data_IF_763907314989
#
_entry.id   IF_763907314989
#
_cell.length_a   1.000
_cell.length_b   1.000
_cell.length_c   1.000
_cell.angle_alpha   90.00
_cell.angle_beta   90.00
_cell.angle_gamma   90.00
#
_symmetry.space_group_name_H-M   'P 1'
#
loop_
_entity.id
_entity.type
_entity.pdbx_description
1 polymer ?
#
# COMPACT_ATOMS: atom_id res chain seq x y z
N UNK A 1 -23.77 -3.60 28.32
CA UNK A 1 -22.66 -4.39 27.46
C UNK A 1 -22.47 -2.95 25.85
N UNK A 2 -21.60 -2.64 25.99
CA UNK A 2 -20.97 -1.35 25.23
C UNK A 2 -20.83 -2.49 24.05
N UNK A 3 -21.83 -1.60 22.99
CA UNK A 3 -21.69 -2.14 21.59
C UNK A 3 -20.40 -1.08 21.09
N UNK A 4 -19.19 -2.96 20.48
CA UNK A 4 -18.33 -1.50 20.07
C UNK A 4 -18.50 -1.74 18.67
N UNK A 5 -18.77 -0.38 17.67
CA UNK A 5 -18.89 -0.44 16.67
C UNK A 5 -17.58 -0.90 15.97
N UNK A 6 -18.22 -1.86 15.02
CA UNK A 6 -17.34 -2.51 14.03
C UNK A 6 -17.17 -1.26 12.89
N UNK A 7 -16.62 -0.61 12.47
CA UNK A 7 -15.85 0.18 11.58
C UNK A 7 -16.04 -0.51 10.52
N UNK A 8 -17.02 -0.41 9.51
CA UNK A 8 -17.24 -0.94 8.37
C UNK A 8 -16.05 0.17 7.60
N UNK A 9 -14.54 -0.16 7.44
CA UNK A 9 -13.76 0.54 6.92
C UNK A 9 -13.76 0.00 5.41
N UNK A 10 -14.36 -0.61 4.72
CA UNK A 10 -14.41 -1.34 3.75
C UNK A 10 -15.47 -0.73 2.36
N UNK A 11 -15.40 0.98 2.07
CA UNK A 11 -14.98 1.34 0.88
C UNK A 11 -14.70 0.38 0.05
N UNK A 12 -15.28 -0.40 -0.54
CA UNK A 12 -15.10 -1.17 -1.79
C UNK A 12 -13.53 -1.60 -2.31
N UNK A 13 -12.86 -2.42 -2.54
CA UNK A 13 -11.72 -2.34 -2.59
C UNK A 13 -11.40 -2.25 -4.20
N UNK A 14 -10.46 -1.04 -4.41
CA UNK A 14 -10.44 -0.77 -5.98
C UNK A 14 -10.15 -2.11 -6.76
N UNK A 15 -11.10 -2.06 -8.09
CA UNK A 15 -11.32 -3.03 -9.34
C UNK A 15 -10.13 -3.00 -10.16
N UNK A 16 -9.02 -1.75 -10.54
CA UNK A 16 -8.00 -1.41 -11.42
C UNK A 16 -7.30 -0.39 -10.64
N UNK A 17 -5.79 -0.61 -11.29
CA UNK A 17 -4.93 0.40 -10.61
C UNK A 17 -5.06 1.67 -10.94
N UNK A 18 -5.91 2.14 -12.07
CA UNK A 18 -6.97 3.36 -12.01
C UNK A 18 -7.33 3.97 -10.97
N UNK A 19 -8.27 2.96 -10.55
CA UNK A 19 -9.18 2.94 -9.22
C UNK A 19 -8.39 3.50 -7.95
N UNK A 20 -7.45 3.26 -7.96
CA UNK A 20 -6.33 3.47 -6.39
C UNK A 20 -6.10 4.81 -6.71
N UNK A 21 -5.40 6.15 -7.71
CA UNK A 21 -5.19 6.89 -7.70
C UNK A 21 -5.78 7.73 -6.94
N UNK A 22 -7.06 7.41 -7.05
CA UNK A 22 -8.43 8.38 -6.25
C UNK A 22 -8.23 7.78 -4.18
N UNK A 23 -7.75 7.11 -3.95
CA UNK A 23 -7.81 6.70 -2.61
C UNK A 23 -6.71 7.70 -1.76
N UNK A 24 -7.51 8.05 -0.55
CA UNK A 24 -6.03 8.49 0.51
C UNK A 24 -4.82 7.62 0.65
N UNK A 25 -5.04 6.86 0.53
CA UNK A 25 -3.68 5.83 0.48
C UNK A 25 -2.28 6.08 -1.04
N UNK A 26 -3.49 6.89 -1.86
CA UNK A 26 -2.47 7.29 -3.03
C UNK A 26 -2.11 8.75 -2.96
N UNK A 27 -1.98 9.42 -1.88
CA UNK A 27 -1.83 10.76 -1.74
C UNK A 27 -0.70 10.73 -1.09
N UNK A 28 -0.03 12.02 -1.50
CA UNK A 28 1.58 12.27 -0.90
C UNK A 28 1.71 12.26 0.82
N UNK A 29 2.46 11.76 1.36
CA UNK A 29 2.79 11.61 2.64
C UNK A 29 2.48 13.15 3.29
N UNK A 30 2.55 14.97 2.68
CA UNK A 30 2.27 15.97 3.12
C UNK A 30 0.83 16.52 2.96
N UNK A 31 -0.23 15.52 2.47
CA UNK A 31 -1.17 15.61 2.21
C UNK A 31 -2.29 15.33 3.67
N UNK A 32 -2.86 16.57 4.04
CA UNK A 32 -3.67 16.03 5.15
C UNK A 32 -4.60 15.27 4.83
N UNK A 33 -5.44 14.94 4.02
CA UNK A 33 -5.78 13.72 3.99
C UNK A 33 -5.60 12.22 3.47
N UNK A 34 -3.97 12.55 3.69
CA UNK A 34 -3.28 10.92 3.37
C UNK A 34 -3.45 10.32 4.68
N UNK A 35 -4.06 8.37 4.10
CA UNK A 35 -4.23 7.78 5.47
C UNK A 35 -3.35 6.24 4.88
N UNK A 36 -2.49 5.83 5.44
CA UNK A 36 -1.85 4.54 4.97
C UNK A 36 -2.66 3.88 4.66
N UNK A 37 -2.18 2.68 3.82
CA UNK A 37 -2.96 2.08 2.72
C UNK A 37 -3.57 0.57 4.35
N UNK A 38 -4.19 0.16 3.71
CA UNK A 38 -5.12 -1.14 4.82
C UNK A 38 -4.22 -2.32 4.15
N UNK A 39 -4.09 -3.53 5.14
CA UNK A 39 -3.77 -5.08 4.61
C UNK A 39 -4.30 -5.27 3.07
N UNK A 40 -5.75 -4.93 3.09
CA UNK A 40 -6.51 -5.41 1.80
C UNK A 40 -6.27 -4.64 0.94
N UNK A 41 -5.55 -3.54 0.80
CA UNK A 41 -5.58 -2.32 0.07
C UNK A 41 -3.70 -2.38 -0.71
N UNK A 42 -3.29 -3.20 0.23
CA UNK A 42 -1.70 -3.53 0.01
C UNK A 42 -1.57 -5.30 -0.56
N UNK A 43 -2.33 -6.02 -0.78
CA UNK A 43 -2.92 -7.00 -1.80
C UNK A 43 -3.46 -6.88 -2.54
N UNK A 44 -4.32 -6.02 -2.36
CA UNK A 44 -5.36 -6.01 -4.06
C UNK A 44 -4.12 -5.04 -4.94
N UNK A 45 -3.27 -4.01 -4.61
CA UNK A 45 -2.20 -3.64 -5.28
C UNK A 45 -1.59 -4.57 -5.73
N UNK A 46 -1.19 -5.59 -5.00
CA UNK A 46 -0.23 -6.99 -5.57
C UNK A 46 -0.42 -7.45 -6.34
N UNK A 47 -2.08 -7.90 -6.40
CA UNK A 47 -2.86 -8.52 -6.95
C UNK A 47 -2.70 -8.06 -8.41
N UNK A 48 -3.40 -7.03 -8.36
CA UNK A 48 -4.00 -6.06 -9.88
C UNK A 48 -2.68 -6.10 -10.73
N UNK A 49 -1.47 -5.69 -9.97
CA UNK A 49 -0.05 -5.39 -10.58
C UNK A 49 0.21 -6.68 -11.19
N UNK A 50 -0.30 -8.39 -10.82
CA UNK A 50 0.45 -9.34 -11.17
C UNK A 50 1.77 -10.03 -10.44
N UNK A 51 1.65 -8.78 -9.59
CA UNK A 51 3.42 -9.43 -8.67
C UNK A 51 2.89 -10.47 -7.74
N UNK A 52 4.26 -11.06 -7.56
CA UNK A 52 4.76 -12.02 -6.13
C UNK A 52 5.43 -11.40 -5.16
N UNK A 53 4.82 -12.29 -3.82
CA UNK A 53 5.46 -11.76 -2.64
C UNK A 53 7.04 -10.86 -2.93
N UNK A 54 7.99 -12.39 -3.80
CA UNK A 54 9.22 -12.22 -3.98
C UNK A 54 9.64 -10.88 -4.89
N UNK A 55 8.58 -10.70 -5.95
CA UNK A 55 8.91 -9.54 -6.69
C UNK A 55 8.64 -8.46 -5.91
N UNK A 56 7.24 -8.09 -4.78
CA UNK A 56 7.05 -7.19 -4.17
C UNK A 56 8.37 -6.03 -3.85
N UNK A 57 9.03 -7.60 -2.94
CA UNK A 57 9.98 -7.16 -2.04
C UNK A 57 11.40 -6.54 -2.55
N UNK A 58 11.96 -7.36 -4.01
CA UNK A 58 12.91 -6.53 -4.68
C UNK A 58 12.45 -5.18 -4.85
N UNK A 59 11.44 -4.92 -5.58
CA UNK A 59 10.77 -3.93 -6.21
C UNK A 59 11.19 -2.47 -4.49
N UNK A 60 10.83 -2.95 -3.46
CA UNK A 60 10.96 -2.14 -2.59
C UNK A 60 11.92 -2.11 -1.53
N UNK A 61 13.04 -3.24 -1.89
CA UNK A 61 14.33 -3.48 -1.06
C UNK A 61 13.88 -4.22 0.04
N UNK A 62 13.01 -4.79 0.59
CA UNK A 62 12.64 -5.87 1.96
C UNK A 62 13.78 -7.08 1.41
N UNK A 63 13.39 -7.66 2.89
CA UNK A 63 14.31 -9.18 3.15
C UNK A 63 13.07 -10.27 2.28
N UNK A 64 13.80 -11.17 1.62
CA UNK A 64 12.94 -12.35 1.09
C UNK A 64 13.87 -13.60 0.60
N UNK A 65 13.08 -14.77 0.80
CA UNK A 65 13.65 -16.00 0.52
C UNK A 65 13.17 -16.54 -0.86
N UNK A 66 13.97 -16.53 -2.07
CA UNK A 66 13.16 -16.80 -2.54
C UNK A 66 12.67 -18.25 -3.47
N UNK A 67 12.56 -19.59 -2.02
CA UNK A 67 11.24 -20.46 -1.90
C UNK A 67 10.62 -19.57 -1.29
N UNK A 68 10.59 -19.44 -0.05
CA UNK A 68 10.02 -19.19 1.11
C UNK A 68 8.63 -18.11 0.62
N UNK A 69 8.87 -17.05 0.13
CA UNK A 69 8.13 -15.34 -0.37
C UNK A 69 9.20 -14.50 1.04
N UNK A 70 8.78 -13.24 0.88
CA UNK A 70 8.87 -12.46 1.59
C UNK A 70 8.21 -12.11 2.89
N UNK A 71 8.21 -12.56 4.10
CA UNK A 71 8.37 -12.35 5.21
C UNK A 71 7.40 -11.25 5.90
N UNK A 72 8.49 -10.52 5.72
CA UNK A 72 7.82 -8.92 5.35
C UNK A 72 6.45 -8.53 4.90
N UNK A 73 6.65 -8.88 3.43
CA UNK A 73 5.35 -8.48 2.62
C UNK A 73 4.25 -9.14 2.98
N UNK A 74 4.58 -10.45 3.65
CA UNK A 74 2.97 -11.55 4.08
C UNK A 74 2.69 -10.29 5.55
N UNK A 75 3.52 -9.98 6.31
CA UNK A 75 2.91 -8.82 7.25
C UNK A 75 2.03 -7.85 7.13
N UNK A 76 2.38 -6.89 6.18
CA UNK A 76 1.66 -6.11 5.35
C UNK A 76 0.51 -6.52 5.06
N UNK A 77 0.26 -7.52 4.54
CA UNK A 77 -1.04 -8.06 3.99
C UNK A 77 -1.83 -9.11 5.20
N UNK A 78 -1.00 -9.17 6.34
CA UNK A 78 -2.04 -9.72 7.34
C UNK A 78 -3.05 -8.98 8.36
N UNK A 79 -4.28 -9.02 7.79
CA UNK A 79 -5.40 -8.93 8.92
C UNK A 79 -4.82 -8.28 10.20
N UNK A 80 -5.26 -7.05 10.55
CA UNK A 80 -4.80 -6.18 11.24
C UNK A 80 -5.46 -6.88 12.82
N UNK A 81 -5.99 -8.05 13.14
CA UNK A 81 -6.50 -8.68 14.11
C UNK A 81 -5.20 -9.58 14.61
N UNK A 82 -4.05 -9.85 13.67
CA UNK A 82 -3.47 -10.95 13.66
C UNK A 82 -2.41 -10.28 14.56
N UNK A 83 -1.46 -11.04 15.23
CA UNK A 83 -0.02 -10.46 16.19
C UNK A 83 1.35 -10.17 15.12
N UNK A 84 1.22 -10.89 13.61
CA UNK A 84 2.39 -10.76 13.12
C UNK A 84 1.65 -9.58 12.10
N UNK A 85 0.70 -8.66 12.11
CA UNK A 85 0.03 -7.71 11.17
C UNK A 85 1.09 -6.51 11.78
N UNK A 86 1.74 -6.14 10.43
CA UNK A 86 2.69 -4.91 10.77
C UNK A 86 1.73 -3.72 9.27
N UNK A 87 1.93 -2.35 9.46
CA UNK A 87 1.63 -1.60 8.62
C UNK A 87 3.20 -1.44 7.67
N UNK A 88 2.39 -1.05 6.37
CA UNK A 88 3.40 -0.78 5.02
C UNK A 88 3.95 0.67 5.57
N UNK A 89 5.31 0.75 5.66
CA UNK A 89 6.19 1.95 5.50
C UNK A 89 5.91 2.99 4.44
N UNK A 90 5.54 3.92 4.32
CA UNK A 90 4.61 4.83 2.85
C UNK A 90 5.98 5.18 2.29
N UNK A 91 7.36 5.06 2.39
CA UNK A 91 8.31 5.12 1.25
C UNK A 91 8.56 3.67 0.83
N UNK A 92 8.02 2.70 1.43
CA UNK A 92 7.88 0.99 0.60
C UNK A 92 6.84 1.24 -0.19
N UNK A 93 5.59 1.65 0.28
CA UNK A 93 4.12 1.73 -0.21
C UNK A 93 4.76 3.00 -1.36
N UNK A 94 4.64 3.94 -1.19
CA UNK A 94 4.57 5.13 -2.41
C UNK A 94 5.67 4.21 -4.00
N UNK A 95 7.00 3.98 -3.64
CA UNK A 95 7.53 2.86 -4.55
C UNK A 95 6.75 1.92 -4.93
N UNK A 96 5.70 1.37 -4.34
CA UNK A 96 5.02 0.12 -5.18
C UNK A 96 3.91 0.88 -6.20
N UNK A 97 3.48 2.01 -5.27
CA UNK A 97 2.49 2.75 -6.14
C UNK A 97 3.21 3.08 -7.35
N UNK A 98 4.39 3.92 -7.61
CA UNK A 98 5.17 4.02 -8.64
C UNK A 98 5.48 3.72 -9.82
N UNK A 99 5.81 2.00 -9.20
CA UNK A 99 6.15 0.91 -10.08
C UNK A 99 4.43 0.46 -10.83
N UNK A 100 3.55 0.53 -9.88
CA UNK A 100 2.44 0.44 -10.47
C UNK A 100 1.54 1.10 -11.77
N UNK A 101 2.40 2.48 -11.35
CA UNK A 101 2.00 3.22 -12.10
C UNK A 101 0.80 3.59 -12.20
N UNK A 102 0.29 3.74 -10.39
CA UNK A 102 -0.66 4.50 -10.00
C UNK A 102 -0.68 5.90 -10.14
N UNK A 103 0.89 5.83 -9.51
CA UNK A 103 1.44 7.57 -9.36
C UNK A 103 2.84 7.86 -9.65
N UNK A 104 2.98 9.06 -9.83
CA UNK A 104 4.44 9.63 -10.65
C UNK A 104 5.15 10.07 -9.76
N UNK A 105 6.50 10.59 -9.99
CA UNK A 105 7.23 10.96 -9.32
C UNK A 105 7.23 12.87 -9.15
N UNK A 106 6.69 13.27 -10.09
CA UNK A 106 5.82 14.54 -10.42
C UNK A 106 4.74 14.99 -9.50
N UNK A 107 3.99 14.02 -9.18
CA UNK A 107 2.92 14.20 -8.20
C UNK A 107 3.43 14.83 -6.66
N UNK A 108 4.73 13.81 -5.93
CA UNK A 108 5.20 14.04 -5.33
C UNK A 108 5.70 15.51 -5.17
N UNK A 109 6.42 15.82 -6.18
CA UNK A 109 7.06 17.46 -6.77
C UNK A 109 6.09 18.65 -6.64
N UNK A 110 5.16 17.96 -7.07
CA UNK A 110 3.89 18.75 -7.18
C UNK A 110 3.44 19.01 -5.64
N UNK A 111 3.17 17.93 -4.94
CA UNK A 111 2.76 18.79 -4.13
C UNK A 111 3.43 18.97 -2.53
N UNK A 112 4.74 19.75 -3.32
CA UNK A 112 6.02 20.40 -2.76
C UNK A 112 5.87 21.73 -3.14
N UNK A 113 5.78 22.06 -4.07
CA UNK A 113 5.71 22.86 -4.99
C UNK A 113 7.11 23.29 -5.23
N UNK A 114 7.83 21.76 -5.69
CA UNK A 114 9.17 21.92 -5.83
C UNK A 114 9.48 21.35 -7.81
N UNK A 115 9.43 22.03 -8.68
CA UNK A 115 9.51 22.24 -10.13
C UNK A 115 10.63 22.14 -10.32
N UNK A 116 11.28 20.73 -11.26
CA UNK A 116 12.14 20.50 -11.72
C UNK A 116 12.11 21.01 -13.10
#
# INVERSE_FOLDING_TARGET
METVPIYDVGGSLPISLEAFRNRPCALPFSHAAYMPPTPEEVDRLIDLAGWSQNVTAKLVGVAYNPKKGSSTVRKWKAAVEKDDSREIPYSAWRLMLIYAGVVTIDDGLAALNIHS
#
